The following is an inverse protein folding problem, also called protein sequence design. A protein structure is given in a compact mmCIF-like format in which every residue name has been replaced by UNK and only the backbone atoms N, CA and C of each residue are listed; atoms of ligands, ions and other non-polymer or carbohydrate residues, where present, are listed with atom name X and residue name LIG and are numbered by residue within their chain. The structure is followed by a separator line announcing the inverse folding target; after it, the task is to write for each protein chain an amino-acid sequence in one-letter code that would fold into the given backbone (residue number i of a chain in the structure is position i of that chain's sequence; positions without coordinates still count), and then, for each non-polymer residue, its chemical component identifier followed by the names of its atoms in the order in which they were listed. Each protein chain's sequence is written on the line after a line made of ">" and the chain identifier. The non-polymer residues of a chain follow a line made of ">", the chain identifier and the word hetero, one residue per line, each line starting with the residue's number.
data_IF_090902654301
#
_entry.id   IF_090902654301
#
_cell.length_a   1.000
_cell.length_b   1.000
_cell.length_c   1.000
_cell.angle_alpha   90.00
_cell.angle_beta   90.00
_cell.angle_gamma   90.00
#
_symmetry.space_group_name_H-M   'P 1'
#
loop_
_entity.id
_entity.type
_entity.pdbx_description
1 polymer ?
#
# COMPACT_ATOMS: atom_id res chain seq x y z
N UNK A 1 15.85 11.34 -0.45
CA UNK A 1 14.84 11.46 0.71
C UNK A 1 13.67 10.20 0.23
N UNK A 2 13.86 9.27 0.72
CA UNK A 2 13.27 7.93 0.03
C UNK A 2 11.58 8.03 0.35
N UNK A 3 10.63 7.51 -0.68
CA UNK A 3 9.50 8.27 -0.27
C UNK A 3 8.43 6.41 0.48
N UNK A 4 9.10 5.30 0.02
CA UNK A 4 8.03 4.39 -0.01
C UNK A 4 9.47 3.81 1.29
N UNK A 5 8.52 2.48 1.42
CA UNK A 5 9.08 1.30 2.92
C UNK A 5 9.25 0.15 2.48
N UNK A 6 9.84 -0.43 1.90
CA UNK A 6 10.20 -2.09 1.58
C UNK A 6 8.96 -2.70 2.98
N UNK A 7 8.20 -3.45 2.62
CA UNK A 7 7.52 -4.36 3.66
C UNK A 7 7.95 -5.71 3.29
N UNK A 8 7.50 -6.51 4.31
CA UNK A 8 8.07 -8.00 4.28
C UNK A 8 7.06 -8.60 4.90
N UNK A 9 6.09 -9.60 4.76
CA UNK A 9 5.29 -10.77 5.41
C UNK A 9 5.20 -12.03 4.98
N UNK A 10 4.36 -12.42 4.33
CA UNK A 10 4.09 -13.56 3.51
C UNK A 10 4.68 -13.36 2.21
N UNK A 11 4.43 -12.45 1.76
CA UNK A 11 4.57 -11.80 0.32
C UNK A 11 5.52 -10.31 0.61
N UNK A 12 6.64 -10.05 -0.50
CA UNK A 12 7.64 -8.48 -0.49
C UNK A 12 6.83 -7.56 -0.97
N UNK A 13 6.54 -6.65 -0.26
CA UNK A 13 5.58 -5.19 -1.04
C UNK A 13 6.35 -3.73 -0.60
N UNK A 14 5.71 -2.86 -0.95
CA UNK A 14 5.91 -1.51 -0.91
C UNK A 14 4.83 -1.12 0.38
N UNK A 15 4.96 -0.50 1.34
CA UNK A 15 4.38 0.38 2.34
C UNK A 15 4.70 2.24 2.13
N UNK A 16 3.87 2.59 2.48
CA UNK A 16 4.08 4.12 2.85
C UNK A 16 3.32 4.88 3.76
N UNK A 17 4.07 5.73 4.38
CA UNK A 17 3.79 7.03 5.54
C UNK A 17 2.57 7.54 5.28
N UNK A 18 1.12 7.57 5.60
CA UNK A 18 0.09 8.71 5.21
C UNK A 18 -0.48 9.00 7.07
N UNK A 19 -0.63 10.29 6.40
CA UNK A 19 -0.61 11.58 7.69
C UNK A 19 -2.48 11.61 7.64
N UNK A 20 -3.34 11.32 8.24
CA UNK A 20 -4.45 11.57 8.51
C UNK A 20 -5.59 11.25 9.72
N UNK A 21 -6.47 11.46 10.32
CA UNK A 21 -7.38 11.40 11.25
C UNK A 21 -6.64 11.72 12.58
N UNK A 22 -5.65 12.32 12.38
CA UNK A 22 -4.31 13.16 13.74
C UNK A 22 -3.69 12.15 14.25
N UNK A 23 -3.40 10.60 12.99
CA UNK A 23 -2.48 10.44 13.28
C UNK A 23 -1.31 9.65 12.35
N UNK A 24 -0.31 9.12 12.54
CA UNK A 24 0.18 8.75 11.08
C UNK A 24 -0.03 7.05 11.14
N UNK A 25 -0.11 6.48 10.06
CA UNK A 25 -0.19 5.57 9.57
C UNK A 25 0.93 4.76 8.72
N UNK A 26 1.27 3.67 8.59
CA UNK A 26 1.62 2.69 7.66
C UNK A 26 0.58 2.14 6.95
N UNK A 27 0.24 2.49 5.41
CA UNK A 27 -0.48 2.03 4.99
C UNK A 27 0.10 0.96 3.63
N UNK A 28 -0.19 -0.58 3.66
CA UNK A 28 0.31 -0.84 2.56
C UNK A 28 -0.60 -1.95 1.95
N UNK A 29 -0.74 -2.94 0.89
CA UNK A 29 -1.76 -3.92 0.23
C UNK A 29 -1.89 -4.72 0.95
N UNK A 30 -2.99 -5.69 1.81
CA UNK A 30 -3.42 -6.58 2.37
C UNK A 30 -2.79 -8.09 2.07
N UNK A 31 -3.21 -8.41 0.22
CA UNK A 31 -2.73 -9.71 -0.44
C UNK A 31 -1.08 -9.78 0.18
N UNK A 32 -0.32 -8.75 0.57
CA UNK A 32 1.38 -8.78 1.24
C UNK A 32 1.14 -10.04 1.78
N UNK A 33 0.35 -10.04 3.15
CA UNK A 33 0.30 -10.62 4.45
C UNK A 33 -0.02 -11.90 4.02
N UNK A 34 -0.88 -12.47 3.14
CA UNK A 34 -0.86 -13.94 2.74
C UNK A 34 -0.21 -14.48 1.46
N UNK A 35 -0.06 -15.79 1.46
CA UNK A 35 0.28 -16.66 0.37
C UNK A 35 -1.09 -16.44 -0.60
N UNK A 36 -2.12 -16.56 -0.45
CA UNK A 36 -3.44 -16.98 -0.66
C UNK A 36 -3.86 -15.14 -1.47
N UNK A 37 -3.72 -15.30 -2.87
CA UNK A 37 -4.01 -13.65 -3.34
C UNK A 37 -5.56 -13.78 -3.83
N UNK A 38 -6.04 -14.76 -3.45
CA UNK A 38 -7.73 -14.81 -3.64
C UNK A 38 -8.27 -14.27 -2.04
N UNK A 39 -8.05 -14.21 -0.95
CA UNK A 39 -8.74 -14.14 0.49
C UNK A 39 -7.39 -13.30 0.88
N UNK A 40 -8.30 -12.06 1.34
CA UNK A 40 -7.56 -10.84 1.77
C UNK A 40 -8.92 -10.63 3.70
N UNK A 41 -9.13 -11.74 3.66
CA UNK A 41 -10.55 -11.63 4.81
C UNK A 41 -10.27 -12.49 5.65
N UNK A 42 -9.76 -13.79 5.11
CA UNK A 42 -9.27 -14.73 6.26
C UNK A 42 -7.84 -14.43 6.82
N UNK A 43 -7.70 -13.63 8.03
CA UNK A 43 -7.03 -13.30 8.81
C UNK A 43 -5.94 -14.74 9.46
N UNK A 44 -6.68 -15.54 9.97
CA UNK A 44 -6.48 -17.09 10.52
C UNK A 44 -4.79 -17.29 9.99
N UNK A 45 -4.67 -17.15 8.61
CA UNK A 45 -3.63 -17.51 8.15
C UNK A 45 -2.78 -16.24 8.11
N UNK A 46 -2.43 -14.77 8.50
CA UNK A 46 -1.76 -13.84 8.32
C UNK A 46 -0.91 -13.99 9.61
N UNK A 47 0.50 -13.62 9.43
CA UNK A 47 1.26 -13.46 10.33
C UNK A 47 1.57 -12.65 11.24
N UNK A 48 1.87 -12.79 12.65
CA UNK A 48 1.56 -11.55 13.50
C UNK A 48 1.95 -10.27 13.30
N UNK A 49 3.08 -10.59 12.76
CA UNK A 49 3.91 -8.88 12.16
C UNK A 49 4.05 -8.95 10.78
N UNK A 50 3.89 -7.86 10.65
CA UNK A 50 4.46 -7.09 9.25
C UNK A 50 6.18 -6.22 9.54
N UNK A 51 7.07 -6.61 8.87
CA UNK A 51 8.42 -6.73 8.59
C UNK A 51 8.37 -5.10 7.90
N UNK A 52 9.37 -4.10 8.26
CA UNK A 52 10.11 -3.62 7.77
C UNK A 52 11.36 -3.35 7.89
N UNK A 53 12.13 -3.67 6.69
CA UNK A 53 13.46 -3.86 6.52
C UNK A 53 14.55 -2.52 5.95
N UNK A 54 15.39 -2.04 6.90
CA UNK A 54 16.02 -1.19 6.56
C UNK A 54 17.35 -1.19 5.38
N UNK A 55 18.28 -0.23 4.89
CA UNK A 55 19.23 -0.44 3.87
C UNK A 55 20.29 -0.76 5.22
N UNK A 56 20.51 -0.84 6.36
CA UNK A 56 21.17 -0.67 7.14
C UNK A 56 21.26 -2.02 8.04
N UNK A 57 20.34 -2.88 7.18
CA UNK A 57 20.24 -4.34 7.72
C UNK A 57 19.81 -4.36 8.97
N UNK A 58 18.78 -3.06 9.51
CA UNK A 58 18.03 -3.02 10.62
C UNK A 58 16.42 -3.47 10.42
N UNK A 59 15.59 -4.28 11.50
CA UNK A 59 14.29 -4.81 10.45
C UNK A 59 12.94 -4.28 11.93
N UNK A 60 12.51 -3.20 11.35
CA UNK A 60 10.96 -3.29 12.52
C UNK A 60 9.82 -4.25 12.42
N UNK A 61 9.65 -5.16 13.42
CA UNK A 61 8.57 -5.70 13.05
C UNK A 61 7.27 -4.91 13.98
N UNK A 62 6.40 -5.22 13.50
CA UNK A 62 5.16 -3.89 13.65
C UNK A 62 4.12 -5.23 13.52
N UNK A 63 3.50 -5.16 14.93
CA UNK A 63 2.25 -6.32 14.93
C UNK A 63 1.44 -5.99 14.75
N UNK A 64 0.61 -7.32 13.76
CA UNK A 64 -0.75 -7.27 13.24
C UNK A 64 -1.88 -7.49 13.95
N UNK A 65 -1.70 -8.07 15.16
CA UNK A 65 -2.39 -8.72 16.02
C UNK A 65 -2.07 -8.76 17.49
N UNK A 66 -3.32 -8.29 18.22
CA UNK A 66 -2.49 -8.03 19.71
C UNK A 66 -3.03 -9.94 20.02
N UNK A 67 -2.52 -10.17 21.60
CA UNK A 67 -2.03 -11.24 21.90
C UNK A 67 -3.06 -12.18 21.82
N UNK A 68 -4.50 -12.26 21.60
CA UNK A 68 -6.06 -12.66 21.73
C UNK A 68 -6.26 -12.58 20.04
N UNK A 69 -5.46 -12.25 19.33
CA UNK A 69 -5.62 -12.48 17.63
C UNK A 69 -6.73 -11.61 17.01
N UNK A 70 -6.62 -10.18 18.05
CA UNK A 70 -7.48 -8.94 17.58
C UNK A 70 -6.86 -7.86 16.53
N UNK A 71 -7.18 -7.83 15.35
CA UNK A 71 -6.75 -6.89 14.58
C UNK A 71 -6.05 -5.83 15.06
N UNK A 72 -4.63 -5.04 14.63
CA UNK A 72 -4.42 -3.63 14.90
C UNK A 72 -4.20 -2.80 13.89
N UNK A 73 -4.81 -3.20 13.14
CA UNK A 73 -4.82 -2.70 11.60
C UNK A 73 -6.06 -2.62 11.60
N UNK A 74 -6.52 -1.31 10.32
CA UNK A 74 -7.65 -0.90 9.85
C UNK A 74 -7.39 -1.50 8.15
N UNK A 75 -8.80 -2.27 8.21
CA UNK A 75 -8.84 -3.30 6.58
C UNK A 75 -10.54 -2.40 6.28
N UNK A 76 -10.40 -1.99 4.96
CA UNK A 76 -11.60 -1.78 4.08
C UNK A 76 -11.99 -3.27 3.52
N UNK A 77 -13.44 -3.07 4.03
CA UNK A 77 -14.24 -4.26 4.01
C UNK A 77 -15.64 -3.30 3.87
N UNK A 78 -16.03 -3.76 2.38
CA UNK A 78 -17.09 -3.00 1.80
C UNK A 78 -18.07 -4.24 1.60
N UNK A 79 -18.12 -5.55 2.00
CA UNK A 79 -19.01 -6.70 2.33
C UNK A 79 -19.63 -7.03 0.76
N UNK A 80 -19.15 -5.86 -0.35
CA UNK A 80 -19.51 -6.53 -1.80
C UNK A 80 -18.06 -7.33 -2.26
N UNK A 81 -18.47 -8.49 -2.61
CA UNK A 81 -17.42 -9.45 -2.81
C UNK A 81 -16.66 -9.56 -3.97
N UNK A 82 -15.63 -9.04 -4.35
CA UNK A 82 -15.09 -8.84 -5.92
C UNK A 82 -14.88 -7.55 -5.97
N UNK A 83 -14.89 -6.40 -5.14
CA UNK A 83 -14.52 -4.98 -5.25
C UNK A 83 -12.76 -5.37 -4.97
N UNK A 84 -11.31 -4.32 -5.49
CA UNK A 84 -10.31 -4.74 -4.92
C UNK A 84 -10.06 -3.14 -3.93
N UNK A 85 -10.61 -2.67 -2.90
CA UNK A 85 -11.01 -1.72 -2.27
C UNK A 85 -10.66 -2.76 -1.08
N UNK A 86 -10.76 -4.02 -0.93
CA UNK A 86 -10.58 -5.04 -0.02
C UNK A 86 -8.75 -5.28 0.29
N UNK A 87 -7.91 -4.44 -0.39
CA UNK A 87 -6.37 -5.75 -0.78
C UNK A 87 -5.87 -3.94 0.14
N UNK A 88 -6.25 -2.80 0.94
CA UNK A 88 -5.48 -2.16 1.32
C UNK A 88 -6.16 -2.24 3.07
N UNK A 89 -4.06 -2.23 3.73
CA UNK A 89 -4.70 -1.97 5.13
C UNK A 89 -4.11 -0.50 5.76
N UNK A 90 -4.37 -0.06 7.13
CA UNK A 90 -3.55 1.11 8.11
C UNK A 90 -3.06 -0.07 8.84
N UNK A 91 -2.28 0.15 9.44
CA UNK A 91 -1.30 0.60 10.99
C UNK A 91 -1.25 1.66 11.42
N UNK A 92 -2.03 1.82 12.53
CA UNK A 92 -1.76 3.25 13.65
C UNK A 92 -0.50 2.96 13.94
N UNK A 93 0.67 3.86 13.60
CA UNK A 93 1.97 3.88 14.31
C UNK A 93 2.22 4.67 15.67
N UNK A 94 2.96 3.68 16.56
CA UNK A 94 2.89 4.45 17.57
C UNK A 94 4.45 5.89 17.91
N UNK A 95 5.30 6.27 18.90
CA UNK A 95 5.90 7.14 19.02
C UNK A 95 7.37 6.36 18.66
N UNK A 96 8.02 5.13 18.32
CA UNK A 96 8.93 4.73 18.53
C UNK A 96 9.29 3.95 17.22
N UNK A 97 7.76 3.56 17.04
CA UNK A 97 7.68 3.21 15.27
C UNK A 97 7.85 4.22 14.34
N UNK A 98 7.36 5.76 14.99
CA UNK A 98 7.56 6.99 14.08
C UNK A 98 8.86 7.38 14.13
N UNK A 99 9.58 7.03 15.16
CA UNK A 99 11.21 7.78 15.03
C UNK A 99 12.09 6.14 14.36
N UNK A 100 11.66 5.57 14.20
CA UNK A 100 12.46 4.50 13.11
C UNK A 100 12.11 5.01 11.59
N UNK A 101 10.73 4.81 11.38
CA UNK A 101 10.46 5.47 10.26
C UNK A 101 10.57 7.48 9.62
N UNK A 102 11.07 7.99 10.46
CA UNK A 102 11.28 9.34 10.45
C UNK A 102 12.00 10.01 8.94
N UNK A 103 12.90 8.73 8.60
CA UNK A 103 13.34 9.18 7.14
C UNK A 103 12.62 9.32 6.19
N UNK A 104 11.23 8.38 6.12
CA UNK A 104 10.66 8.24 5.10
C UNK A 104 9.51 9.53 4.94
N UNK A 105 9.01 9.93 3.85
CA UNK A 105 7.97 11.03 3.78
C UNK A 105 6.41 10.67 4.33
N UNK A 106 5.57 11.32 5.14
CA UNK A 106 4.20 11.09 5.55
C UNK A 106 3.57 12.12 4.53
N UNK A 107 2.64 11.13 3.52
CA UNK A 107 1.55 11.84 2.65
C UNK A 107 0.34 12.25 3.14
N UNK A 108 0.12 13.57 3.24
CA UNK A 108 -1.53 14.10 3.49
C UNK A 108 -2.46 13.32 2.93
N UNK A 109 -3.26 12.56 3.40
CA UNK A 109 -4.49 12.05 3.42
C UNK A 109 -5.52 13.44 2.85
N UNK A 110 -5.96 13.70 1.90
CA UNK A 110 -6.84 14.77 1.72
C UNK A 110 -8.01 14.54 0.90
N UNK A 111 -8.75 15.19 0.04
CA UNK A 111 -9.18 15.27 -1.32
C UNK A 111 -8.07 16.02 -2.17
N UNK A 112 -8.32 14.89 -3.25
CA UNK A 112 -7.60 15.36 -4.34
C UNK A 112 -8.52 15.09 -6.07
N UNK A 113 -7.91 16.13 -7.00
CA UNK A 113 -8.89 16.00 -7.86
C UNK A 113 -8.12 15.59 -9.71
N UNK A 114 -8.49 14.59 -10.21
CA UNK A 114 -7.49 14.04 -11.03
C UNK A 114 -8.19 13.74 -12.21
N UNK A 115 -7.89 14.34 -13.07
CA UNK A 115 -8.84 14.04 -14.41
C UNK A 115 -8.01 12.77 -15.39
N UNK A 116 -9.00 12.04 -16.49
CA UNK A 116 -8.66 11.28 -17.33
C UNK A 116 -7.10 11.71 -18.39
N UNK A 117 -6.46 11.27 -18.15
CA UNK A 117 -5.03 11.33 -19.08
C UNK A 117 -3.61 12.14 -18.16
N UNK A 118 -4.10 12.68 -17.23
CA UNK A 118 -3.21 13.28 -16.25
C UNK A 118 -1.89 11.86 -15.75
N UNK A 119 -1.13 12.65 -15.55
CA UNK A 119 -0.22 11.88 -14.98
C UNK A 119 -0.29 11.41 -14.03
N UNK A 120 0.38 10.18 -13.64
CA UNK A 120 0.05 9.29 -12.16
C UNK A 120 1.70 8.59 -12.13
N UNK A 121 2.35 8.56 -10.86
CA UNK A 121 3.59 8.01 -10.96
C UNK A 121 2.70 6.87 -9.67
N UNK A 122 3.46 5.26 -9.89
CA UNK A 122 3.50 4.60 -8.61
C UNK A 122 4.68 4.37 -8.42
N UNK A 123 5.43 4.41 -7.07
CA UNK A 123 6.45 4.48 -6.56
C UNK A 123 6.87 2.86 -5.75
N UNK A 124 7.57 2.33 -5.81
CA UNK A 124 8.09 1.61 -4.56
C UNK A 124 9.15 0.68 -4.92
N UNK A 125 9.03 -0.78 -4.50
CA UNK A 125 10.48 -1.56 -4.95
C UNK A 125 10.16 -2.63 -6.28
N UNK A 126 10.08 -2.40 -7.62
CA UNK A 126 9.67 -3.57 -8.28
C UNK A 126 10.85 -4.55 -8.30
N UNK A 127 10.22 -5.79 -8.57
CA UNK A 127 11.18 -6.76 -8.52
C UNK A 127 11.41 -7.58 -7.19
N UNK A 128 11.00 -6.58 -6.13
CA UNK A 128 11.15 -7.27 -4.89
C UNK A 128 10.26 -8.02 -4.68
N UNK A 129 11.26 -9.55 -4.44
CA UNK A 129 10.24 -10.89 -4.04
C UNK A 129 10.65 -11.38 -2.74
N UNK A 130 9.89 -12.66 -2.19
CA UNK A 130 10.30 -13.36 -1.10
C UNK A 130 11.68 -13.94 -1.56
N UNK A 131 12.39 -14.41 -2.30
CA UNK A 131 13.59 -14.78 -2.29
C UNK A 131 14.85 -13.79 -2.62
N UNK A 132 14.21 -12.47 -2.50
CA UNK A 132 15.48 -11.66 -2.30
C UNK A 132 16.38 -11.42 -1.35
N UNK A 133 17.67 -11.42 -1.04
CA UNK A 133 18.37 -10.95 -0.17
C UNK A 133 18.68 -9.40 0.38
N UNK A 134 18.75 -8.55 -0.86
CA UNK A 134 18.97 -7.59 -0.94
C UNK A 134 17.37 -6.60 -1.13
N UNK A 135 17.21 -5.45 -0.61
CA UNK A 135 16.11 -4.64 -0.98
C UNK A 135 16.24 -4.48 -2.52
N UNK A 136 16.10 -4.19 -3.52
CA UNK A 136 16.12 -3.08 -4.94
C UNK A 136 16.25 -1.80 -4.53
N UNK A 137 16.72 -1.12 -5.46
CA UNK A 137 16.73 0.32 -5.34
C UNK A 137 14.82 0.97 -5.57
N UNK A 138 14.38 1.73 -4.63
CA UNK A 138 13.20 2.66 -5.19
C UNK A 138 13.35 2.59 -6.24
N UNK A 139 12.20 2.79 -7.39
CA UNK A 139 11.74 2.98 -8.72
C UNK A 139 10.44 3.24 -8.45
N UNK A 140 10.22 4.51 -9.51
CA UNK A 140 9.09 5.47 -10.26
C UNK A 140 8.51 4.56 -11.38
N UNK A 141 7.41 4.56 -11.83
CA UNK A 141 6.60 4.15 -12.76
C UNK A 141 5.63 4.72 -12.99
N UNK A 142 6.06 5.65 -14.17
CA UNK A 142 4.89 6.58 -14.88
C UNK A 142 3.60 5.87 -15.64
N UNK A 143 2.56 6.60 -15.97
CA UNK A 143 1.38 6.32 -16.92
C UNK A 143 0.95 7.51 -16.76
N UNK A 144 -0.34 6.79 -17.76
CA UNK A 144 -1.99 8.37 -17.41
C UNK A 144 -2.76 7.68 -16.29
N UNK A 145 -3.86 8.45 -16.36
CA UNK A 145 -4.91 7.61 -15.86
C UNK A 145 -5.77 7.86 -16.43
N UNK A 146 -6.59 6.49 -17.03
CA UNK A 146 -7.48 5.74 -17.50
C UNK A 146 -8.93 5.43 -17.01
N UNK A 147 -9.76 5.99 -16.87
CA UNK A 147 -10.86 6.07 -15.87
C UNK A 147 -10.70 6.17 -14.65
N UNK A 148 -11.69 6.74 -13.88
CA UNK A 148 -11.56 6.64 -12.32
C UNK A 148 -13.33 6.66 -12.17
N UNK A 149 -13.17 5.34 -11.18
CA UNK A 149 -14.20 5.66 -10.25
C UNK A 149 -13.95 6.15 -9.03
N UNK A 150 -14.85 6.59 -8.23
CA UNK A 150 -14.28 7.34 -6.22
C UNK A 150 -13.56 6.12 -6.06
N UNK A 151 -13.68 4.93 -5.76
CA UNK A 151 -13.10 3.68 -5.63
C UNK A 151 -11.66 3.47 -5.81
N UNK A 152 -11.39 3.42 -7.12
CA UNK A 152 -10.16 2.64 -8.42
C UNK A 152 -10.12 3.70 -9.03
N UNK A 153 -8.78 3.94 -9.42
CA UNK A 153 -8.08 4.47 -10.49
C UNK A 153 -7.24 3.57 -11.70
N UNK A 154 -7.87 3.49 -12.97
CA UNK A 154 -6.92 2.47 -13.93
C UNK A 154 -5.69 3.60 -14.43
N UNK A 155 -4.62 3.25 -14.52
CA UNK A 155 -3.71 3.59 -15.30
C UNK A 155 -3.52 2.64 -16.67
N UNK A 156 -2.68 3.72 -17.29
CA UNK A 156 -2.24 2.87 -18.93
C UNK A 156 -1.10 1.91 -18.76
N UNK A 157 -0.29 2.02 -17.24
CA UNK A 157 0.96 1.45 -17.18
C UNK A 157 0.61 0.06 -16.51
N UNK A 158 1.07 -1.41 -16.48
CA UNK A 158 0.93 -2.08 -15.55
C UNK A 158 2.16 -2.00 -14.45
N UNK A 159 1.24 -2.40 -13.26
CA UNK A 159 2.29 -2.22 -12.39
C UNK A 159 2.85 -3.54 -12.46
N UNK A 160 4.60 -3.22 -11.81
CA UNK A 160 5.29 -4.85 -11.56
C UNK A 160 5.42 -5.13 -10.18
N UNK A 161 5.53 -6.80 -10.12
CA UNK A 161 5.74 -6.96 -8.65
C UNK A 161 6.55 -6.59 -7.53
N UNK A 162 6.38 -6.16 -6.65
CA UNK A 162 6.93 -5.66 -5.38
C UNK A 162 6.27 -4.13 -5.16
N UNK A 163 5.66 -3.35 -6.42
CA UNK A 163 4.70 -2.13 -5.83
C UNK A 163 3.37 -2.06 -5.46
N UNK A 164 2.80 -3.60 -4.82
CA UNK A 164 1.76 -3.74 -4.61
C UNK A 164 1.77 -2.87 -2.76
N UNK A 165 1.10 -1.93 -2.59
CA UNK A 165 0.95 -1.03 -1.50
C UNK A 165 2.24 0.15 -1.57
N UNK A 166 2.28 0.33 -2.64
CA UNK A 166 2.87 1.90 -2.90
C UNK A 166 2.14 2.78 -3.00
N UNK A 167 2.61 3.96 -3.06
CA UNK A 167 1.91 5.31 -3.30
C UNK A 167 1.71 5.08 -4.70
N UNK A 168 0.78 6.25 -5.27
CA UNK A 168 0.42 6.49 -6.69
C UNK A 168 0.22 7.96 -6.36
N UNK A 169 1.10 8.91 -6.99
CA UNK A 169 1.41 10.48 -6.89
C UNK A 169 1.02 11.12 -8.44
N UNK A 170 0.03 12.27 -8.04
CA UNK A 170 -0.21 12.82 -9.05
C UNK A 170 0.14 14.22 -8.73
N UNK A 171 1.16 14.95 -9.94
CA UNK A 171 1.30 16.52 -9.04
C UNK A 171 2.01 16.67 -7.63
N UNK A 172 2.46 15.26 -7.45
CA UNK A 172 3.28 15.53 -6.47
C UNK A 172 2.12 15.23 -5.39
N UNK A 173 1.04 15.04 -5.24
CA UNK A 173 -0.10 14.75 -4.40
C UNK A 173 -0.14 13.01 -4.26
N UNK A 174 -0.39 12.65 -2.85
CA UNK A 174 -1.39 11.30 -2.85
C UNK A 174 -2.15 11.02 -3.71
N UNK A 175 -2.47 10.12 -4.62
CA UNK A 175 -3.83 10.06 -5.39
C UNK A 175 -4.48 8.39 -5.13
N UNK A 176 -3.76 7.97 -4.16
CA UNK A 176 -3.88 6.26 -4.04
C UNK A 176 -2.68 5.32 -3.91
N UNK A 177 -3.34 4.20 -3.59
CA UNK A 177 -2.33 2.78 -3.54
C UNK A 177 -2.19 2.06 -4.05
N UNK A 178 -1.13 1.53 -4.57
CA UNK A 178 -1.48 0.22 -5.78
C UNK A 178 -1.81 -0.80 -5.50
N UNK A 179 -2.95 -1.61 -5.91
CA UNK A 179 -3.33 -3.10 -5.82
C UNK A 179 -3.20 -4.23 -6.70
N UNK A 180 -2.42 -3.94 -8.06
CA UNK A 180 -2.50 -4.58 -9.10
C UNK A 180 -2.45 -4.32 -9.86
N UNK A 181 -2.89 -5.03 -10.90
CA UNK A 181 -3.91 -5.11 -12.22
C UNK A 181 -4.19 -5.76 -12.75
N UNK A 182 -5.30 -5.19 -13.70
CA UNK A 182 -6.61 -5.33 -14.34
C UNK A 182 -5.98 -7.02 -15.65
N UNK A 183 -6.44 -7.97 -15.52
CA UNK A 183 -5.85 -9.29 -16.71
C UNK A 183 -7.21 -9.18 -17.67
N UNK A 184 -7.93 -8.04 -18.26
CA UNK A 184 -8.70 -7.84 -18.88
C UNK A 184 -8.06 -7.27 -20.15
N UNK A 185 -9.14 -6.77 -20.93
CA UNK A 185 -8.35 -6.92 -22.78
C UNK A 185 -7.57 -6.01 -22.56
N UNK A 186 -8.09 -4.53 -21.78
CA UNK A 186 -7.31 -3.39 -21.18
C UNK A 186 -6.02 -3.31 -20.33
N UNK A 187 -5.78 -4.75 -19.51
CA UNK A 187 -4.12 -4.51 -19.47
C UNK A 187 -4.08 -3.64 -18.29
N UNK A 188 -4.48 -2.56 -17.58
CA UNK A 188 -4.58 -1.74 -16.37
C UNK A 188 -3.83 -1.92 -15.19
N UNK A 189 -3.06 -0.82 -14.77
CA UNK A 189 -2.43 -0.55 -13.37
C UNK A 189 -3.54 -0.07 -12.74
N UNK A 190 -3.74 -0.78 -11.36
CA UNK A 190 -4.85 -0.70 -9.90
C UNK A 190 -4.70 0.19 -9.48
N UNK A 191 -4.96 1.03 -8.69
CA UNK A 191 -5.20 1.66 -7.41
C UNK A 191 -6.66 1.71 -6.89
N UNK A 192 -6.33 1.55 -5.39
CA UNK A 192 -7.28 2.32 -4.76
C UNK A 192 -6.93 3.97 -4.52
N UNK A 193 -8.42 4.31 -4.50
CA UNK A 193 -8.40 5.67 -4.25
C UNK A 193 -7.67 6.51 -2.94
N UNK A 194 -6.94 7.48 -2.61
CA UNK A 194 -6.83 7.52 -1.27
C UNK A 194 -7.59 8.38 -0.54
N UNK A 195 -8.97 8.61 -1.22
CA UNK A 195 -10.24 9.33 -0.48
C UNK A 195 -10.64 8.05 0.11
N UNK A 196 -10.90 6.71 -0.76
CA UNK A 196 -11.02 5.70 -0.27
C UNK A 196 -10.36 4.98 0.86
N UNK A 197 -9.10 5.06 0.77
CA UNK A 197 -7.97 4.82 2.36
C UNK A 197 -8.32 6.19 3.53
N UNK A 198 -8.27 7.14 2.97
CA UNK A 198 -8.24 8.11 4.16
C UNK A 198 -10.08 7.67 4.24
N UNK A 199 -10.97 7.59 4.19
CA UNK A 199 -12.75 7.30 4.54
C UNK A 199 -12.72 6.40 5.50
N UNK A 200 -11.99 5.00 4.63
CA UNK A 200 -12.27 3.90 5.63
C UNK A 200 -11.31 3.20 6.87
N UNK A 201 -9.73 3.93 6.53
CA UNK A 201 -8.69 3.00 7.03
C UNK A 201 -8.57 3.59 8.37
N UNK A 202 -8.80 5.55 8.22
CA UNK A 202 -8.12 6.54 9.29
C UNK A 202 -9.37 6.31 9.94
N UNK A 203 -9.51 5.79 10.96
CA UNK A 203 -10.68 6.04 12.01
C UNK A 203 -10.41 5.78 12.92
#
# INVERSE_FOLDING_TARGET
>A
MTRTIPVYSALAGTGFLASGGNATWLVTAGHTMTKCRHSTKDWSQWPDSLHVHFADGTNLAIALFSPERRPLFNYANDGIAGTKVEDSIAIKLNSDQLKMLSAFRAFPIGDFSTNDGDEATMIGFPDFGARYPNIPPERAVSGRIKGYGHQMIGLDVLSKGGLSGGPVLSGGRLIGSVSGNTLTDDNRGLVVSSEEVGSRLFI
#
